data_IF_706639338859
#
_entry.id   IF_706639338859
#
_cell.length_a   1.000
_cell.length_b   1.000
_cell.length_c   1.000
_cell.angle_alpha   90.00
_cell.angle_beta   90.00
_cell.angle_gamma   90.00
#
_symmetry.space_group_name_H-M   'P 1'
#
loop_
_entity.id
_entity.type
_entity.pdbx_description
1 polymer ?
#
# COMPACT_ATOMS: atom_id res chain seq x y z
N UNK A 1 -14.13 4.22 -19.17
CA UNK A 1 -13.42 5.39 -19.85
C UNK A 1 -12.21 5.55 -19.26
N UNK A 2 -10.97 5.80 -19.97
CA UNK A 2 -9.86 5.34 -19.93
C UNK A 2 -9.15 6.80 -19.68
N UNK A 3 -8.45 7.05 -18.25
CA UNK A 3 -7.77 8.56 -17.93
C UNK A 3 -7.05 8.49 -19.51
N UNK A 4 -5.81 7.79 -20.29
CA UNK A 4 -5.04 7.95 -21.46
C UNK A 4 -5.58 9.06 -22.56
N UNK A 5 -6.44 8.43 -22.85
CA UNK A 5 -7.28 9.30 -23.95
C UNK A 5 -8.11 10.56 -23.68
N UNK A 6 -8.10 11.30 -22.86
CA UNK A 6 -8.63 12.24 -22.20
C UNK A 6 -7.74 13.17 -22.38
N UNK A 7 -8.39 14.55 -22.38
CA UNK A 7 -6.97 15.95 -22.16
C UNK A 7 -6.86 15.94 -20.77
N UNK A 8 -5.80 16.54 -20.45
CA UNK A 8 -4.99 16.96 -19.24
C UNK A 8 -5.87 17.59 -18.31
N UNK A 9 -6.72 18.27 -18.85
CA UNK A 9 -8.07 19.25 -18.15
C UNK A 9 -9.25 18.40 -17.87
N UNK A 10 -9.42 17.24 -18.54
CA UNK A 10 -10.66 16.15 -18.08
C UNK A 10 -10.06 15.33 -17.31
N UNK A 11 -8.79 14.92 -16.70
CA UNK A 11 -8.06 13.73 -16.46
C UNK A 11 -8.34 14.46 -14.94
N UNK A 12 -7.50 15.76 -15.19
CA UNK A 12 -7.35 16.63 -13.96
C UNK A 12 -9.23 16.64 -12.65
N UNK A 13 -10.08 17.37 -13.58
CA UNK A 13 -11.30 17.16 -13.07
C UNK A 13 -11.89 15.96 -12.65
N UNK A 14 -11.62 14.94 -13.20
CA UNK A 14 -11.68 13.24 -13.19
C UNK A 14 -11.22 12.95 -11.30
N UNK A 15 -9.99 13.26 -11.70
CA UNK A 15 -8.96 13.21 -10.33
C UNK A 15 -9.13 13.32 -9.09
N UNK A 16 -9.32 14.82 -9.18
CA UNK A 16 -9.96 16.04 -8.16
C UNK A 16 -11.33 15.21 -7.75
N UNK A 17 -12.54 14.78 -8.80
CA UNK A 17 -13.97 14.96 -8.21
C UNK A 17 -13.42 13.48 -7.09
N UNK A 18 -12.46 12.39 -7.72
CA UNK A 18 -12.60 11.03 -6.91
C UNK A 18 -12.01 11.62 -5.59
N UNK A 19 -10.41 12.47 -5.96
CA UNK A 19 -9.96 13.02 -4.32
C UNK A 19 -10.81 13.40 -3.55
N UNK A 20 -11.69 14.54 -3.62
CA UNK A 20 -12.79 14.95 -2.49
C UNK A 20 -13.42 13.76 -2.27
N UNK A 21 -14.36 12.91 -3.16
CA UNK A 21 -15.07 11.58 -2.40
C UNK A 21 -14.25 10.86 -1.35
N UNK A 22 -12.56 10.48 -1.81
CA UNK A 22 -11.66 10.15 -0.88
C UNK A 22 -11.69 10.79 0.37
N UNK A 23 -11.42 11.82 0.42
CA UNK A 23 -11.54 12.67 1.66
C UNK A 23 -12.42 12.93 2.65
N UNK A 24 -13.87 13.11 1.48
CA UNK A 24 -15.11 12.61 2.31
C UNK A 24 -15.42 11.21 3.09
N UNK A 25 -14.36 10.74 2.64
CA UNK A 25 -14.56 8.56 3.55
C UNK A 25 -13.22 8.54 4.16
N UNK A 26 -11.98 9.67 4.26
CA UNK A 26 -11.59 9.74 5.36
C UNK A 26 -11.83 10.04 6.87
N UNK A 27 -11.30 9.21 7.94
CA UNK A 27 -11.79 9.60 9.52
C UNK A 27 -10.96 11.26 9.52
N UNK A 28 -11.98 12.05 10.20
CA UNK A 28 -11.05 13.17 10.73
C UNK A 28 -9.53 13.38 11.09
N UNK A 29 -9.31 12.56 12.54
CA UNK A 29 -7.60 12.73 12.05
C UNK A 29 -6.95 12.76 11.20
N UNK A 30 -7.23 11.74 10.49
CA UNK A 30 -6.85 11.29 8.86
C UNK A 30 -6.37 12.50 7.77
N UNK A 31 -7.48 13.07 8.14
CA UNK A 31 -7.78 14.77 6.89
C UNK A 31 -6.83 15.71 7.55
N UNK A 32 -6.60 15.97 8.91
CA UNK A 32 -5.24 16.64 9.49
C UNK A 32 -4.27 16.40 9.17
N UNK A 33 -3.55 15.43 8.58
CA UNK A 33 -2.57 14.86 8.17
C UNK A 33 -2.78 15.03 6.71
N UNK A 34 -4.05 14.90 6.25
CA UNK A 34 -4.05 15.36 4.32
C UNK A 34 -4.01 16.79 4.11
N UNK A 35 -3.29 17.54 3.93
CA UNK A 35 -3.91 19.09 3.82
C UNK A 35 -3.37 19.06 2.32
N UNK A 36 -4.18 20.37 1.83
CA UNK A 36 -4.34 20.96 0.62
C UNK A 36 -2.49 20.64 -0.33
N UNK A 37 -1.44 21.01 0.15
CA UNK A 37 -0.66 20.69 -0.44
C UNK A 37 -0.20 19.57 -0.99
N UNK A 38 -0.22 18.13 -0.02
CA UNK A 38 -0.07 16.94 0.18
C UNK A 38 -1.34 16.44 -1.29
N UNK A 39 -2.76 16.95 -1.22
CA UNK A 39 -3.84 16.99 -1.95
C UNK A 39 -3.26 17.35 -3.55
N UNK A 40 -2.57 18.59 -3.57
CA UNK A 40 -2.38 19.03 -4.64
C UNK A 40 -0.67 18.16 -5.09
N UNK A 41 -0.04 17.98 -4.74
CA UNK A 41 1.30 17.06 -4.82
C UNK A 41 0.92 15.89 -5.42
N UNK A 42 0.11 14.80 -4.47
CA UNK A 42 -0.49 13.41 -4.93
C UNK A 42 -1.44 13.58 -6.36
N UNK A 43 -2.19 14.87 -6.78
CA UNK A 43 -2.74 14.74 -7.97
C UNK A 43 -2.22 15.35 -9.04
N UNK A 44 -0.72 15.45 -8.92
CA UNK A 44 0.13 16.18 -10.24
C UNK A 44 0.72 14.51 -10.34
N UNK A 45 1.06 13.74 -9.39
CA UNK A 45 1.93 12.62 -9.01
C UNK A 45 0.80 11.54 -9.91
N UNK A 46 -0.07 11.27 -9.60
CA UNK A 46 -1.58 11.00 -10.30
C UNK A 46 -1.93 11.20 -11.53
N UNK A 47 -1.64 12.12 -11.66
CA UNK A 47 -1.51 12.77 -13.80
C UNK A 47 -0.22 12.07 -14.69
N UNK A 48 0.62 12.09 -13.97
CA UNK A 48 1.59 11.53 -14.30
C UNK A 48 1.87 10.36 -14.60
N UNK A 49 0.79 9.64 -13.63
CA UNK A 49 0.58 8.15 -13.62
C UNK A 49 1.78 7.31 -13.68
N UNK A 50 2.60 7.15 -13.65
CA UNK A 50 4.10 6.53 -12.98
C UNK A 50 3.60 6.14 -11.54
N UNK A 51 3.08 6.91 -10.65
CA UNK A 51 2.59 6.17 -9.30
C UNK A 51 1.77 4.64 -9.19
N UNK A 52 1.07 4.74 -10.66
CA UNK A 52 0.57 3.88 -10.71
C UNK A 52 0.96 2.03 -11.18
N UNK A 53 1.91 2.63 -12.24
CA UNK A 53 2.54 1.40 -12.36
C UNK A 53 3.79 0.45 -11.15
N UNK A 54 3.97 1.79 -10.27
CA UNK A 54 4.62 1.55 -8.80
C UNK A 54 4.07 0.81 -8.01
N UNK A 55 3.10 1.36 -8.01
CA UNK A 55 1.56 0.36 -7.21
C UNK A 55 1.41 -0.55 -7.26
N UNK A 56 1.43 -1.03 -8.49
CA UNK A 56 0.68 -2.41 -9.12
C UNK A 56 2.35 -3.33 -8.57
N UNK A 57 3.34 -2.41 -9.65
CA UNK A 57 4.65 -3.27 -9.19
C UNK A 57 4.78 -3.98 -7.70
N UNK A 58 4.15 -3.54 -6.68
CA UNK A 58 4.79 -3.60 -5.44
C UNK A 58 3.60 -4.44 -4.86
N UNK A 59 2.31 -4.30 -5.32
CA UNK A 59 1.47 -5.14 -5.02
C UNK A 59 1.48 -6.45 -5.40
N UNK A 60 2.12 -6.54 -7.02
CA UNK A 60 2.49 -8.06 -6.99
C UNK A 60 3.25 -8.37 -6.66
N UNK A 61 4.84 -7.72 -5.91
CA UNK A 61 5.88 -8.11 -4.99
C UNK A 61 5.39 -8.58 -3.75
N UNK A 62 4.11 -7.63 -3.35
CA UNK A 62 3.88 -8.54 -2.16
C UNK A 62 3.19 -9.32 -2.08
N UNK A 63 2.28 -9.80 -2.76
CA UNK A 63 1.58 -11.05 -3.21
C UNK A 63 2.30 -12.33 -3.17
N UNK A 64 3.50 -11.96 -3.96
CA UNK A 64 4.81 -13.63 -3.77
C UNK A 64 5.28 -13.34 -3.04
N UNK A 65 5.81 -12.69 -1.99
CA UNK A 65 6.07 -12.44 -0.47
C UNK A 65 5.40 -12.79 0.16
N UNK A 66 3.74 -12.88 0.51
CA UNK A 66 2.99 -13.41 1.65
C UNK A 66 2.78 -14.47 1.15
N UNK A 67 2.67 -15.53 -0.34
CA UNK A 67 2.63 -16.49 -0.77
C UNK A 67 3.43 -17.47 -0.38
N UNK A 68 5.30 -16.75 -0.95
CA UNK A 68 6.37 -17.83 -0.42
C UNK A 68 6.17 -17.66 1.17
N UNK A 69 6.13 -17.23 2.14
CA UNK A 69 6.05 -16.92 3.95
C UNK A 69 5.05 -18.01 4.00
N UNK A 70 3.62 -17.85 3.52
CA UNK A 70 2.55 -19.03 3.49
C UNK A 70 2.84 -20.40 2.93
N UNK A 71 3.72 -20.52 2.08
CA UNK A 71 4.17 -21.84 1.47
C UNK A 71 4.95 -22.54 2.74
N UNK A 72 6.16 -21.29 2.92
CA UNK A 72 7.31 -22.17 3.90
C UNK A 72 6.91 -22.48 5.11
N UNK A 73 5.66 -21.46 5.95
CA UNK A 73 4.98 -22.06 7.06
C UNK A 73 4.00 -23.20 6.71
N UNK A 74 3.47 -23.68 5.77
CA UNK A 74 2.97 -25.32 5.91
C UNK A 74 3.88 -26.08 5.71
N UNK A 75 4.81 -25.78 4.93
CA UNK A 75 6.41 -26.90 4.86
C UNK A 75 6.70 -27.29 6.50
N UNK A 76 7.11 -25.64 7.16
CA UNK A 76 7.30 -26.52 8.39
C UNK A 76 6.09 -26.70 9.64
N UNK A 77 5.09 -26.72 9.51
CA UNK A 77 4.10 -27.17 9.67
C UNK A 77 3.73 -29.18 9.21
N UNK A 78 3.97 -29.63 8.58
CA UNK A 78 3.95 -30.37 8.07
C UNK A 78 5.18 -31.43 8.63
N UNK A 79 6.74 -30.25 8.99
CA UNK A 79 7.58 -31.32 9.67
C UNK A 79 7.48 -31.66 11.28
N UNK A 80 6.89 -30.57 11.88
CA UNK A 80 6.53 -30.40 13.37
C UNK A 80 5.67 -31.19 13.77
N UNK A 81 4.98 -31.92 12.62
CA UNK A 81 3.96 -33.07 13.57
C UNK A 81 3.99 -33.85 14.10
N UNK A 82 5.28 -34.28 14.84
CA UNK A 82 5.81 -35.48 15.30
C UNK A 82 7.07 -34.67 16.72
N UNK A 83 6.81 -32.92 16.69
CA UNK A 83 7.41 -32.51 17.68
C UNK A 83 7.06 -32.61 19.05
N UNK A 84 7.66 -32.65 19.88
CA UNK A 84 7.35 -32.72 21.36
C UNK A 84 7.02 -30.99 22.16
N UNK A 85 7.45 -30.49 20.85
CA UNK A 85 7.73 -28.98 21.66
C UNK A 85 6.98 -28.08 20.40
N UNK A 86 5.88 -28.67 19.87
CA UNK A 86 4.66 -28.32 18.45
C UNK A 86 4.42 -26.86 19.00
N UNK A 87 3.81 -26.25 20.02
CA UNK A 87 3.31 -25.40 20.25
C UNK A 87 4.66 -24.37 20.49
N UNK A 88 5.65 -24.45 20.91
CA UNK A 88 6.49 -23.41 20.63
C UNK A 88 7.47 -22.89 19.45
N UNK A 89 7.23 -23.91 18.75
CA UNK A 89 7.94 -24.25 17.14
C UNK A 89 6.76 -23.17 16.50
N UNK A 90 5.31 -23.65 16.79
CA UNK A 90 4.44 -22.58 15.84
C UNK A 90 4.15 -21.52 16.12
N UNK A 91 4.37 -21.07 17.28
CA UNK A 91 4.50 -19.84 17.75
C UNK A 91 5.85 -18.47 17.10
N UNK A 92 7.10 -19.37 17.13
CA UNK A 92 8.25 -19.06 16.86
C UNK A 92 8.32 -18.42 15.07
N UNK A 93 7.83 -19.67 14.45
CA UNK A 93 6.95 -19.08 13.02
C UNK A 93 6.20 -18.35 12.43
N UNK A 94 5.17 -18.33 13.36
CA UNK A 94 4.05 -16.99 13.35
C UNK A 94 5.18 -15.77 13.71
N UNK A 95 5.82 -15.80 14.76
CA UNK A 95 6.46 -14.63 15.37
C UNK A 95 7.49 -13.91 14.20
N UNK A 96 8.36 -15.31 13.32
CA UNK A 96 9.52 -14.88 12.14
C UNK A 96 8.57 -14.28 10.88
N UNK A 97 7.28 -14.88 10.96
CA UNK A 97 6.53 -14.32 9.37
C UNK A 97 5.80 -12.85 9.92
N UNK A 98 5.56 -12.05 10.94
CA UNK A 98 4.85 -11.15 11.58
C UNK A 98 6.49 -10.08 11.34
N UNK A 99 7.43 -10.48 11.37
CA UNK A 99 8.69 -9.93 11.44
C UNK A 99 9.22 -9.59 9.98
N UNK A 100 9.10 -10.73 9.08
CA UNK A 100 9.33 -10.32 8.03
C UNK A 100 8.01 -9.67 7.28
N UNK A 101 6.89 -9.76 7.61
CA UNK A 101 5.28 -8.80 7.12
C UNK A 101 6.00 -7.30 7.22
N UNK A 102 6.46 -6.75 8.21
CA UNK A 102 6.99 -6.02 8.55
C UNK A 102 8.17 -5.53 8.11
N UNK A 103 9.11 -6.17 7.71
CA UNK A 103 10.79 -5.23 6.78
C UNK A 103 9.69 -5.26 5.49
N UNK A 104 8.76 -6.26 5.11
CA UNK A 104 8.31 -5.43 3.68
C UNK A 104 7.51 -4.47 3.78
N UNK A 105 6.79 -4.36 4.61
CA UNK A 105 6.28 -2.57 4.69
C UNK A 105 7.29 -1.63 4.84
N UNK A 106 8.26 -1.78 5.93
CA UNK A 106 9.33 -0.88 5.38
C UNK A 106 9.98 -0.69 4.15
N UNK A 107 10.28 -1.55 3.31
CA UNK A 107 10.43 -1.32 1.93
C UNK A 107 9.86 -0.97 1.01
N UNK A 108 8.48 -1.14 1.14
CA UNK A 108 7.24 -0.73 0.05
C UNK A 108 7.38 0.86 0.60
N UNK A 109 7.33 1.37 2.04
CA UNK A 109 7.46 2.46 2.30
C UNK A 109 8.78 3.28 1.59
N UNK A 110 9.87 2.75 1.92
CA UNK A 110 11.11 3.39 1.05
C UNK A 110 11.31 3.69 -0.28
N UNK A 111 10.34 2.47 -1.02
CA UNK A 111 10.44 2.50 -2.22
C UNK A 111 9.21 3.63 -2.77
N UNK A 112 8.35 3.97 -2.11
CA UNK A 112 7.20 4.56 -2.82
C UNK A 112 8.00 6.09 -1.89
N UNK A 113 8.72 6.30 -0.95
CA UNK A 113 9.43 7.73 -0.23
C UNK A 113 10.37 7.57 -1.50
N UNK A 114 11.15 6.67 -1.62
CA UNK A 114 12.36 7.20 -3.17
C UNK A 114 12.18 7.61 -4.61
N UNK A 115 10.79 6.82 -4.85
CA UNK A 115 10.30 7.19 -6.05
C UNK A 115 9.73 8.88 -5.79
N UNK A 116 9.56 9.42 -4.87
CA UNK A 116 8.88 10.72 -4.62
C UNK A 116 7.18 10.22 -4.84
N UNK A 117 7.06 9.59 -4.57
CA UNK A 117 5.19 9.07 -3.95
C UNK A 117 4.84 10.34 -2.79
N UNK A 118 4.27 11.33 -2.96
CA UNK A 118 3.62 11.87 -2.18
C UNK A 118 3.11 11.47 -0.87
N UNK A 119 3.45 11.77 0.59
CA UNK A 119 2.71 11.24 1.52
C UNK A 119 3.10 10.30 2.52
N UNK A 120 4.56 9.54 1.30
CA UNK A 120 5.13 8.31 1.91
C UNK A 120 6.82 8.85 2.35
N UNK A 121 6.85 8.06 3.59
CA UNK A 121 7.75 8.16 4.24
C UNK A 121 8.15 6.48 5.31
N UNK A 122 9.08 6.07 5.49
CA UNK A 122 9.17 5.04 6.39
C UNK A 122 8.95 5.19 8.09
N UNK A 123 7.48 5.12 8.38
CA UNK A 123 7.06 5.16 10.07
C UNK A 123 6.97 4.26 10.15
N UNK A 124 6.38 4.34 11.73
CA UNK A 124 6.02 3.44 12.50
C UNK A 124 4.89 3.88 13.83
N UNK A 125 4.91 5.38 12.97
CA UNK A 125 3.44 6.11 13.87
C UNK A 125 2.19 5.13 12.97
N UNK A 126 1.06 4.59 14.15
CA UNK A 126 0.00 3.89 13.60
C UNK A 126 -1.18 4.59 12.55
N UNK A 127 -0.98 5.99 13.04
CA UNK A 127 -2.38 6.83 11.99
C UNK A 127 -1.44 7.44 11.21
N UNK A 128 -0.39 7.55 10.56
CA UNK A 128 0.44 7.55 9.69
C UNK A 128 0.46 6.23 8.69
N UNK A 129 1.02 5.32 9.39
CA UNK A 129 0.59 4.31 8.50
C UNK A 129 -0.48 4.36 7.46
N UNK A 130 -1.73 3.97 8.72
CA UNK A 130 -3.22 4.12 8.39
C UNK A 130 -3.48 5.29 6.88
N UNK A 131 -3.44 6.44 6.83
CA UNK A 131 -3.50 7.28 5.94
C UNK A 131 -2.01 7.13 4.92
N UNK A 132 -1.12 6.20 4.95
CA UNK A 132 -0.22 5.81 3.59
C UNK A 132 -1.04 4.72 3.13
N UNK A 133 -2.14 3.44 3.97
CA UNK A 133 -2.43 2.38 3.21
C UNK A 133 -4.14 2.73 2.36
N UNK A 134 -4.54 3.73 3.33
CA UNK A 134 -5.67 4.69 2.53
C UNK A 134 -5.26 5.39 1.18
N UNK A 135 -3.90 6.06 1.28
CA UNK A 135 -3.53 6.29 0.20
C UNK A 135 -3.45 5.52 -0.78
N UNK A 136 -2.49 4.18 -1.04
CA UNK A 136 -2.45 3.56 -1.27
C UNK A 136 -3.85 3.07 -2.10
N UNK A 137 -5.18 2.16 -1.32
CA UNK A 137 -6.36 2.10 -1.45
C UNK A 137 -6.91 3.24 -2.86
N UNK A 138 -6.94 4.17 -2.29
CA UNK A 138 -7.28 5.41 -3.50
C UNK A 138 -6.60 5.00 -4.74
N UNK A 139 -5.52 5.36 -4.99
CA UNK A 139 -4.58 5.19 -6.22
C UNK A 139 -4.78 3.74 -6.62
N UNK A 140 -4.94 2.56 -6.02
CA UNK A 140 -5.53 1.49 -6.77
C UNK A 140 -6.98 1.57 -7.36
N UNK A 141 -7.79 2.36 -6.54
CA UNK A 141 -9.60 1.97 -6.67
C UNK A 141 -9.56 3.02 -8.06
N UNK A 142 -8.73 4.02 -8.27
CA UNK A 142 -8.61 5.04 -9.13
C UNK A 142 -8.39 4.33 -10.33
N UNK A 143 -7.07 3.68 -10.11
CA UNK A 143 -5.95 2.63 -11.23
C UNK A 143 -7.48 2.17 -11.98
N UNK A 144 -8.02 0.96 -11.18
CA UNK A 144 -9.35 0.21 -11.58
C UNK A 144 -10.14 0.63 -12.03
N UNK A 145 -10.34 1.75 -11.93
CA UNK A 145 -11.51 2.11 -12.39
C UNK A 145 -11.69 2.95 -13.97
N UNK A 146 -9.89 3.38 -13.82
CA UNK A 146 -10.04 4.36 -15.40
C UNK A 146 -8.32 3.88 -16.01
N UNK A 147 -8.05 3.06 -15.81
CA UNK A 147 -7.19 1.73 -16.49
C UNK A 147 -8.27 0.87 -17.88
#
# INVERSE_FOLDING_TARGET
>A
MHLSTLSKEEKTRIIRGEMDEFIFSLKPKMCENFNASLQRALIESLLDGTVFQIVDSLKDLQQLAEKQLYDERQKHLAELQMAPDLDEQMKRIDMNIVSELDKIMAQQQNTLARAGVPGFRITNNPLEINLQMEMIRFIMTLHSKYS
#
